data_IF_589958173973
#
_entry.id   IF_589958173973
#
_cell.length_a   1.000
_cell.length_b   1.000
_cell.length_c   1.000
_cell.angle_alpha   90.00
_cell.angle_beta   90.00
_cell.angle_gamma   90.00
#
_symmetry.space_group_name_H-M   'P 1'
#
loop_
_entity.id
_entity.type
_entity.pdbx_description
1 polymer ?
#
# COMPACT_ATOMS: atom_id res chain seq x y z
N UNK A 1 -11.41 -1.35 16.42
CA UNK A 1 -10.18 -1.55 15.99
C UNK A 1 -10.21 -2.19 15.05
N UNK A 2 -9.77 -1.26 13.81
CA UNK A 2 -9.59 -1.94 12.37
C UNK A 2 -8.16 -2.38 12.43
N UNK A 3 -8.04 -3.95 12.58
CA UNK A 3 -6.38 -4.25 11.63
C UNK A 3 -6.89 -4.88 10.80
N UNK A 4 -5.49 -4.47 9.79
CA UNK A 4 -5.37 -5.20 8.69
C UNK A 4 -3.94 -5.79 8.38
N UNK A 5 -3.99 -6.93 8.27
CA UNK A 5 -2.54 -7.43 8.32
C UNK A 5 -2.36 -7.17 6.96
N UNK A 6 -1.15 -7.44 6.65
CA UNK A 6 -0.60 -7.55 5.07
C UNK A 6 0.68 -8.79 5.31
N UNK A 7 0.87 -9.34 4.12
CA UNK A 7 1.80 -10.01 4.21
C UNK A 7 3.17 -9.57 4.27
N UNK A 8 4.12 -10.21 4.53
CA UNK A 8 5.85 -9.90 4.68
C UNK A 8 6.46 -10.05 3.61
N UNK A 9 6.92 -9.06 2.83
CA UNK A 9 7.57 -9.10 1.21
C UNK A 9 9.45 -10.13 1.51
N UNK A 10 9.87 -9.75 2.73
CA UNK A 10 11.05 -10.67 3.24
C UNK A 10 10.52 -11.42 3.17
N UNK A 11 9.55 -12.13 3.89
CA UNK A 11 9.33 -13.91 3.77
C UNK A 11 8.79 -14.25 3.05
N UNK A 12 8.09 -13.70 1.77
CA UNK A 12 8.08 -13.88 0.54
C UNK A 12 8.72 -14.06 -0.76
N UNK A 13 10.04 -13.26 -0.39
CA UNK A 13 11.36 -12.84 -1.10
C UNK A 13 12.24 -14.12 -0.88
N UNK A 14 11.83 -14.96 0.52
CA UNK A 14 13.26 -15.94 0.56
C UNK A 14 13.25 -16.65 -0.01
N UNK A 15 12.04 -17.32 -1.06
CA UNK A 15 12.09 -18.31 -1.97
C UNK A 15 12.22 -17.53 -3.44
N UNK A 16 12.54 -16.39 -3.52
CA UNK A 16 12.67 -15.49 -4.76
C UNK A 16 13.53 -16.19 -5.54
N UNK A 17 14.08 -16.28 -6.59
CA UNK A 17 15.01 -16.93 -7.20
C UNK A 17 15.97 -16.27 -8.00
N UNK A 18 15.25 -14.71 -8.31
CA UNK A 18 15.82 -13.63 -8.68
C UNK A 18 15.77 -12.28 -8.22
N UNK A 19 16.57 -11.44 -7.96
CA UNK A 19 16.11 -10.03 -7.65
C UNK A 19 15.05 -9.42 -8.11
N UNK A 20 14.43 -9.69 -9.24
CA UNK A 20 13.07 -9.24 -10.08
C UNK A 20 11.61 -10.05 -9.20
N UNK A 21 11.84 -10.88 -8.85
CA UNK A 21 10.73 -11.91 -8.74
C UNK A 21 10.47 -11.35 -7.11
N UNK A 22 12.00 -11.33 -6.49
CA UNK A 22 12.32 -10.60 -5.01
C UNK A 22 11.69 -9.17 -4.81
N UNK A 23 11.61 -8.37 -5.91
CA UNK A 23 11.04 -6.98 -5.85
C UNK A 23 9.91 -7.23 -6.31
N UNK A 24 9.11 -8.25 -6.99
CA UNK A 24 7.76 -7.98 -7.54
C UNK A 24 7.02 -8.63 -5.78
N UNK A 25 7.31 -9.16 -4.84
CA UNK A 25 6.84 -9.36 -3.47
C UNK A 25 6.76 -7.95 -2.86
N UNK A 26 7.61 -7.31 -2.80
CA UNK A 26 7.80 -6.17 -2.30
C UNK A 26 6.96 -5.16 -2.76
N UNK A 27 6.85 -4.72 -4.36
CA UNK A 27 5.88 -4.06 -5.12
C UNK A 27 4.38 -4.51 -4.82
N UNK A 28 4.00 -5.75 -4.69
CA UNK A 28 2.67 -5.87 -4.21
C UNK A 28 1.75 -5.55 -3.23
N UNK A 29 2.96 -5.63 -1.84
CA UNK A 29 2.45 -5.52 -0.57
C UNK A 29 2.65 -4.01 -0.51
N UNK A 30 3.19 -3.21 -0.85
CA UNK A 30 3.41 -2.17 -1.03
C UNK A 30 2.28 -1.15 -1.72
N UNK A 31 1.49 -1.84 -2.92
CA UNK A 31 0.64 -1.31 -3.75
C UNK A 31 -1.01 -2.00 -2.78
N UNK A 32 -0.70 -2.64 -2.05
CA UNK A 32 -1.93 -3.01 -1.17
C UNK A 32 -2.11 -2.46 -0.23
N UNK A 33 -0.49 -1.93 0.82
CA UNK A 33 -0.70 -0.87 1.71
C UNK A 33 -1.67 0.19 1.29
N UNK A 34 -0.90 0.59 -0.02
CA UNK A 34 -1.29 2.36 -0.37
C UNK A 34 -2.95 2.12 -0.82
N UNK A 35 -3.50 1.18 -1.62
CA UNK A 35 -5.08 0.85 -1.79
C UNK A 35 -5.37 1.14 -0.20
N UNK A 36 -5.38 0.39 0.71
CA UNK A 36 -5.78 0.62 1.88
C UNK A 36 -6.09 1.95 2.46
N UNK A 37 -4.74 2.84 2.64
CA UNK A 37 -4.35 4.17 3.05
C UNK A 37 -5.25 5.12 2.57
N UNK A 38 -5.68 4.39 0.97
CA UNK A 38 -6.61 5.55 0.40
C UNK A 38 -7.91 5.06 0.36
N UNK A 39 -8.23 3.90 1.10
CA UNK A 39 -9.96 3.48 1.54
C UNK A 39 -9.88 4.71 3.02
N UNK A 40 -9.04 4.57 3.65
CA UNK A 40 -8.59 4.57 5.07
C UNK A 40 -9.57 5.88 5.49
N UNK A 41 -9.66 7.15 4.85
CA UNK A 41 -10.51 8.30 4.92
C UNK A 41 -11.68 7.93 4.88
N UNK A 42 -12.09 6.98 4.29
CA UNK A 42 -13.62 7.38 3.54
C UNK A 42 -13.95 5.81 4.70
N UNK A 43 -13.31 5.42 5.25
CA UNK A 43 -13.74 4.00 6.47
C UNK A 43 -13.59 4.54 7.65
N UNK A 44 -12.90 5.63 8.16
CA UNK A 44 -13.07 6.59 9.32
C UNK A 44 -14.04 7.62 9.42
N UNK A 45 -14.62 7.11 8.22
CA UNK A 45 -15.70 8.91 8.17
C UNK A 45 -15.03 10.38 7.84
N UNK A 46 -13.63 10.15 7.02
CA UNK A 46 -13.25 11.07 7.17
C UNK A 46 -13.41 11.92 5.80
N UNK A 47 -14.29 13.49 5.68
CA UNK A 47 -14.59 13.50 4.43
C UNK A 47 -13.49 14.32 3.80
N UNK A 48 -12.59 13.76 2.75
CA UNK A 48 -11.38 14.24 1.99
C UNK A 48 -12.29 15.20 1.17
N UNK A 49 -12.56 16.41 1.62
CA UNK A 49 -12.67 17.65 0.43
C UNK A 49 -11.82 17.64 -1.05
N UNK A 50 -12.24 17.39 -1.96
CA UNK A 50 -10.96 17.34 -3.38
C UNK A 50 -10.25 18.33 -3.66
N UNK A 51 -10.11 19.23 -2.42
CA UNK A 51 -9.31 20.58 -2.82
C UNK A 51 -7.70 20.65 -2.66
N UNK A 52 -6.80 19.75 -2.54
CA UNK A 52 -5.68 19.46 -2.48
C UNK A 52 -4.94 19.17 -4.12
N UNK A 53 -5.04 19.43 -5.41
CA UNK A 53 -4.33 19.75 -6.60
C UNK A 53 -4.00 21.35 -6.64
N UNK A 54 -3.27 21.56 -6.55
CA UNK A 54 -2.78 22.90 -6.83
C UNK A 54 -1.46 22.67 -6.41
N UNK A 55 -0.82 21.76 -7.31
CA UNK A 55 0.90 21.82 -7.66
C UNK A 55 1.26 22.97 -8.12
N UNK A 56 1.79 23.96 -7.95
CA UNK A 56 2.29 25.54 -8.37
C UNK A 56 3.47 24.74 -9.48
N UNK A 57 3.33 25.05 -10.76
CA UNK A 57 4.74 25.13 -11.41
C UNK A 57 5.79 25.74 -11.18
#
# INVERSE_FOLDING_TARGET
KIHHGFDDPPRLAKEAKTPEEALAHYRRVRDEIAAFVRRLPSDLGLSVSPSESTIPS
#
